data_IF_713281601470
#
_entry.id   IF_713281601470
#
_cell.length_a   1.000
_cell.length_b   1.000
_cell.length_c   1.000
_cell.angle_alpha   90.00
_cell.angle_beta   90.00
_cell.angle_gamma   90.00
#
_symmetry.space_group_name_H-M   'P 1'
#
loop_
_entity.id
_entity.type
_entity.pdbx_description
1 polymer ?
#
# COMPACT_ATOMS: atom_id res chain seq x y z
N UNK A 1 32.78 -79.14 57.73
CA UNK A 1 33.27 -77.61 56.91
C UNK A 1 33.02 -78.21 55.79
N UNK A 2 31.59 -77.60 55.44
CA UNK A 2 31.30 -75.85 54.84
C UNK A 2 31.41 -75.98 53.15
N UNK A 3 30.87 -75.86 52.63
CA UNK A 3 30.47 -75.46 50.83
C UNK A 3 30.72 -74.03 51.19
N UNK A 4 29.92 -72.90 49.92
CA UNK A 4 30.44 -73.16 48.64
C UNK A 4 30.43 -71.40 48.55
N UNK A 5 30.80 -71.05 46.72
CA UNK A 5 30.00 -70.01 46.39
C UNK A 5 30.73 -69.52 45.15
N UNK A 6 29.89 -70.51 44.41
CA UNK A 6 29.42 -69.08 43.02
C UNK A 6 29.49 -67.44 43.09
N UNK A 7 30.49 -67.11 42.60
CA UNK A 7 29.86 -65.35 42.10
C UNK A 7 29.84 -64.63 40.67
N UNK A 8 28.78 -64.92 39.99
CA UNK A 8 28.17 -64.32 38.39
C UNK A 8 28.65 -63.20 38.81
N UNK A 9 29.28 -62.44 38.16
CA UNK A 9 29.47 -61.00 37.92
C UNK A 9 28.71 -60.33 36.47
N UNK A 10 27.15 -60.17 37.05
CA UNK A 10 26.44 -59.70 36.24
C UNK A 10 27.15 -57.95 36.29
N UNK A 11 27.58 -57.58 34.80
CA UNK A 11 27.76 -56.27 34.84
C UNK A 11 26.37 -55.22 34.43
N UNK A 12 26.24 -54.77 35.44
CA UNK A 12 25.01 -54.11 34.97
C UNK A 12 25.87 -52.87 34.02
N UNK A 13 24.89 -52.42 32.79
CA UNK A 13 25.22 -51.47 31.98
C UNK A 13 24.74 -50.16 32.85
N UNK A 14 26.27 -49.48 32.90
CA UNK A 14 26.07 -48.30 33.58
C UNK A 14 25.75 -47.08 32.39
N UNK A 15 24.54 -46.56 33.29
CA UNK A 15 24.08 -45.45 32.50
C UNK A 15 24.73 -44.26 31.93
N UNK A 16 25.15 -44.49 30.77
CA UNK A 16 26.23 -43.47 30.74
C UNK A 16 24.95 -42.04 29.76
N UNK A 17 25.15 -41.25 30.71
CA UNK A 17 25.04 -39.70 29.99
C UNK A 17 24.24 -38.97 29.07
N UNK A 18 22.72 -39.26 29.94
CA UNK A 18 21.67 -39.13 29.17
C UNK A 18 21.16 -37.83 29.28
N UNK A 19 21.69 -37.12 30.58
CA UNK A 19 21.34 -36.14 31.16
C UNK A 19 21.55 -34.97 30.04
N UNK A 20 23.14 -34.99 29.56
CA UNK A 20 23.70 -34.15 28.83
C UNK A 20 23.02 -33.62 27.53
N UNK A 21 22.49 -35.03 26.93
CA UNK A 21 21.60 -34.82 25.70
C UNK A 21 20.36 -34.35 25.80
N UNK A 22 19.35 -34.73 26.20
CA UNK A 22 18.34 -33.91 27.03
C UNK A 22 18.29 -32.45 27.16
N UNK A 23 19.36 -31.65 27.77
CA UNK A 23 19.60 -30.47 28.05
C UNK A 23 19.88 -30.02 26.31
N UNK A 24 20.96 -30.58 25.89
CA UNK A 24 21.08 -29.95 24.48
C UNK A 24 19.45 -29.63 23.91
N UNK A 25 19.36 -31.19 23.76
CA UNK A 25 17.95 -31.19 23.21
C UNK A 25 16.91 -29.81 23.45
N UNK A 26 16.90 -30.00 24.61
CA UNK A 26 16.01 -28.89 25.64
C UNK A 26 16.34 -26.98 24.92
N UNK A 27 17.70 -27.05 24.95
CA UNK A 27 18.74 -25.67 24.60
C UNK A 27 18.13 -25.56 23.15
N UNK A 28 18.46 -26.15 22.18
CA UNK A 28 17.42 -26.15 21.18
C UNK A 28 16.43 -25.84 20.78
N UNK A 29 15.24 -26.72 21.71
CA UNK A 29 14.10 -26.67 21.15
C UNK A 29 13.94 -25.29 22.30
N UNK A 30 14.47 -24.17 22.63
CA UNK A 30 14.18 -23.00 23.26
C UNK A 30 14.45 -21.93 22.05
N UNK A 31 15.58 -22.52 21.44
CA UNK A 31 16.31 -21.64 20.47
C UNK A 31 14.75 -21.39 19.11
N UNK A 32 14.45 -22.63 18.87
CA UNK A 32 13.59 -22.42 18.04
C UNK A 32 12.41 -21.92 18.44
N UNK A 33 11.83 -21.92 19.71
CA UNK A 33 10.76 -20.88 20.02
C UNK A 33 10.82 -19.63 19.69
N UNK A 34 12.54 -18.91 20.57
CA UNK A 34 12.78 -18.04 20.67
C UNK A 34 12.84 -17.42 18.70
N UNK A 35 13.12 -18.16 17.81
CA UNK A 35 13.33 -17.94 16.37
C UNK A 35 11.70 -17.41 16.20
N UNK A 36 11.00 -18.14 16.08
CA UNK A 36 9.48 -17.94 15.84
C UNK A 36 8.39 -17.00 16.56
N UNK A 37 9.17 -17.03 18.20
CA UNK A 37 8.78 -15.62 18.44
C UNK A 37 9.46 -14.23 18.25
N UNK A 38 10.21 -14.17 17.80
CA UNK A 38 11.39 -13.35 16.96
C UNK A 38 9.72 -12.68 15.39
N UNK A 39 9.85 -14.34 14.81
CA UNK A 39 9.38 -13.76 13.76
C UNK A 39 7.42 -13.42 13.45
N UNK A 40 7.31 -13.65 14.27
CA UNK A 40 6.28 -13.78 15.45
C UNK A 40 6.03 -11.92 15.60
N UNK A 41 7.51 -11.75 16.43
CA UNK A 41 6.98 -10.16 16.96
C UNK A 41 7.46 -9.19 15.66
N UNK A 42 8.25 -9.53 14.75
CA UNK A 42 8.46 -9.16 13.45
C UNK A 42 7.15 -8.84 12.32
N UNK A 43 6.47 -9.79 12.43
CA UNK A 43 5.01 -9.76 11.39
C UNK A 43 3.96 -8.91 12.12
N UNK A 44 4.06 -8.76 13.59
CA UNK A 44 3.27 -8.25 14.45
C UNK A 44 3.72 -6.57 14.67
N UNK A 45 4.73 -6.58 14.28
CA UNK A 45 5.47 -5.11 14.51
C UNK A 45 4.85 -4.25 13.80
N UNK A 46 3.90 -4.46 12.45
CA UNK A 46 2.97 -3.96 12.22
C UNK A 46 4.21 -3.38 10.51
N UNK A 47 6.02 -3.40 10.45
CA UNK A 47 6.77 -3.24 9.50
C UNK A 47 6.59 -3.75 8.17
N UNK A 48 6.11 -4.97 7.92
CA UNK A 48 5.45 -5.62 6.81
C UNK A 48 4.27 -5.10 6.13
N UNK A 49 3.26 -5.25 6.69
CA UNK A 49 1.79 -4.68 6.56
C UNK A 49 2.32 -2.68 6.15
N UNK A 50 3.14 -2.11 6.66
CA UNK A 50 3.52 -0.80 6.18
C UNK A 50 4.01 -0.86 5.14
N UNK A 51 5.13 -1.49 5.03
CA UNK A 51 5.72 -2.02 3.80
C UNK A 51 4.87 -2.35 2.23
N UNK A 52 3.98 -3.56 2.65
CA UNK A 52 3.16 -3.54 1.61
C UNK A 52 1.96 -2.80 1.50
N UNK A 53 1.44 -1.98 2.65
CA UNK A 53 0.23 -0.51 1.83
C UNK A 53 1.38 0.37 1.65
N UNK A 54 2.32 0.69 2.03
CA UNK A 54 3.56 1.74 0.88
C UNK A 54 3.71 1.16 -0.56
N UNK A 55 3.95 -0.10 -0.72
CA UNK A 55 3.87 -0.25 -2.12
C UNK A 55 3.17 -0.50 -2.80
N UNK A 56 1.93 -0.62 -2.85
CA UNK A 56 0.85 -0.76 -3.36
C UNK A 56 0.21 0.73 -3.08
N UNK A 57 0.81 1.44 -2.35
CA UNK A 57 0.40 3.02 -2.93
C UNK A 57 1.16 3.61 -3.49
N UNK A 58 2.25 2.98 -3.62
CA UNK A 58 3.41 3.77 -4.86
C UNK A 58 2.98 3.38 -6.18
N UNK A 59 2.57 1.55 -5.82
CA UNK A 59 1.82 1.24 -7.30
C UNK A 59 0.83 2.06 -7.88
N UNK A 60 -0.20 2.40 -7.12
CA UNK A 60 -1.57 3.18 -7.65
C UNK A 60 -0.71 4.44 -8.08
N UNK A 61 -0.23 5.18 -7.43
CA UNK A 61 0.27 6.53 -7.55
C UNK A 61 1.35 6.17 -9.10
N UNK A 62 2.42 5.36 -9.85
CA UNK A 62 2.82 5.27 -10.64
C UNK A 62 1.78 4.97 -11.80
N UNK A 63 0.86 4.44 -11.65
CA UNK A 63 -0.16 3.79 -12.65
C UNK A 63 -1.17 5.50 -12.45
N UNK A 64 -1.32 5.78 -11.57
CA UNK A 64 -2.26 7.29 -11.72
C UNK A 64 -1.28 8.49 -12.61
N UNK A 65 0.19 8.15 -12.88
CA UNK A 65 1.14 8.62 -13.42
C UNK A 65 1.17 8.79 -14.72
N UNK A 66 0.69 7.64 -14.81
CA UNK A 66 0.95 6.93 -16.34
C UNK A 66 -0.60 7.29 -16.87
N UNK A 67 -1.40 7.36 -16.30
CA UNK A 67 -3.02 7.38 -16.59
C UNK A 67 -2.77 8.96 -17.21
N UNK A 68 -2.61 9.84 -16.22
CA UNK A 68 -2.05 11.62 -16.67
C UNK A 68 -1.56 11.35 -17.59
N UNK A 69 -0.23 10.98 -17.97
CA UNK A 69 0.83 11.24 -18.94
C UNK A 69 -0.02 10.91 -20.22
N UNK A 70 -0.32 9.27 -20.65
CA UNK A 70 -0.63 9.21 -21.71
C UNK A 70 -2.13 8.92 -22.14
N UNK A 71 -2.73 9.40 -21.21
CA UNK A 71 -4.64 9.83 -21.38
C UNK A 71 -5.67 10.84 -21.19
N UNK A 72 -5.20 11.07 -19.65
CA UNK A 72 -6.48 12.67 -19.40
C UNK A 72 -5.50 13.63 -20.24
N UNK A 73 -4.22 13.97 -20.63
CA UNK A 73 -3.35 15.26 -20.83
C UNK A 73 -3.70 14.85 -22.64
N UNK A 74 -3.18 14.16 -23.15
CA UNK A 74 -3.66 13.89 -24.66
C UNK A 74 -5.00 14.30 -24.84
N UNK A 75 -5.60 13.77 -24.17
CA UNK A 75 -7.49 13.50 -24.14
C UNK A 75 -8.06 15.29 -24.41
N UNK A 76 -7.50 15.56 -23.18
CA UNK A 76 -7.90 17.42 -22.71
C UNK A 76 -7.26 18.29 -24.22
N UNK A 77 -6.26 17.75 -24.39
CA UNK A 77 -5.20 18.46 -25.81
C UNK A 77 -6.09 18.48 -26.63
N UNK A 78 -6.37 17.28 -27.28
CA UNK A 78 -7.68 16.98 -28.57
C UNK A 78 -9.00 17.81 -28.45
N UNK A 79 -9.60 17.63 -27.34
CA UNK A 79 -10.77 18.13 -26.49
C UNK A 79 -10.80 20.16 -26.46
N UNK A 80 -9.47 20.78 -26.21
CA UNK A 80 -9.74 21.70 -26.53
C UNK A 80 -9.27 22.15 -28.37
N UNK A 81 -8.81 21.11 -28.87
CA UNK A 81 -8.23 21.54 -30.07
C UNK A 81 -9.60 21.99 -31.26
N UNK A 82 -10.62 20.23 -30.87
CA UNK A 82 -11.41 20.58 -31.51
C UNK A 82 -12.11 21.56 -30.97
N UNK A 83 -12.90 22.14 -29.95
CA UNK A 83 -13.54 23.56 -29.48
C UNK A 83 -12.88 24.16 -29.83
N UNK A 84 -11.55 24.56 -30.24
CA UNK A 84 -10.80 26.10 -31.24
C UNK A 84 -11.58 25.88 -32.71
N UNK A 85 -11.10 24.86 -33.21
CA UNK A 85 -12.12 24.35 -34.53
C UNK A 85 -13.48 24.47 -34.52
N UNK A 86 -14.24 24.24 -34.07
CA UNK A 86 -15.66 24.47 -33.79
C UNK A 86 -15.92 25.56 -33.59
N UNK A 87 -15.27 26.38 -32.84
CA UNK A 87 -15.63 27.87 -32.72
C UNK A 87 -15.03 28.61 -33.92
N UNK A 88 -14.54 28.34 -35.20
CA UNK A 88 -14.23 29.30 -36.08
C UNK A 88 -15.90 29.76 -36.64
N UNK A 89 -15.34 30.85 -36.68
CA UNK A 89 -16.87 31.81 -37.11
C UNK A 89 -17.64 31.56 -38.56
N UNK A 90 -16.94 30.98 -39.36
CA UNK A 90 -17.35 30.41 -40.93
C UNK A 90 -18.47 29.11 -40.20
N UNK A 91 -17.65 28.51 -39.65
CA UNK A 91 -18.82 26.73 -38.83
C UNK A 91 -19.79 26.89 -38.00
N UNK A 92 -19.82 28.14 -37.40
CA UNK A 92 -20.81 28.77 -36.59
C UNK A 92 -21.76 29.71 -37.37
N UNK A 93 -21.28 30.17 -38.58
CA UNK A 93 -22.64 31.16 -39.49
C UNK A 93 -23.47 29.46 -40.66
N UNK A 94 -22.47 28.85 -41.00
CA UNK A 94 -23.08 27.68 -42.28
C UNK A 94 -24.25 26.45 -41.21
N UNK A 95 -23.70 26.35 -39.87
CA UNK A 95 -24.28 25.15 -39.19
C UNK A 95 -24.89 25.29 -38.01
N UNK A 96 -24.92 26.55 -37.77
CA UNK A 96 -25.22 27.30 -36.38
C UNK A 96 -25.52 26.04 -35.23
N UNK A 97 -26.76 25.31 -35.74
CA UNK A 97 -27.61 24.54 -34.52
C UNK A 97 -26.46 23.45 -34.20
N UNK A 98 -26.13 22.72 -35.62
CA UNK A 98 -25.47 21.60 -35.22
C UNK A 98 -23.90 21.90 -34.73
N UNK A 99 -23.27 22.91 -35.03
CA UNK A 99 -22.04 23.85 -34.17
C UNK A 99 -22.14 23.48 -33.04
N UNK A 100 -23.18 24.18 -32.27
CA UNK A 100 -23.80 24.89 -30.58
C UNK A 100 -23.65 23.52 -30.01
N UNK A 101 -24.81 22.41 -30.99
CA UNK A 101 -24.76 20.79 -30.00
C UNK A 101 -23.12 20.11 -30.08
N UNK A 102 -22.27 20.37 -30.80
CA UNK A 102 -21.20 20.07 -30.83
C UNK A 102 -20.76 20.87 -29.83
N UNK A 103 -20.82 21.99 -29.45
CA UNK A 103 -19.84 22.75 -28.49
C UNK A 103 -20.08 22.42 -27.25
N UNK A 104 -21.76 21.90 -26.52
CA UNK A 104 -21.87 21.33 -25.80
C UNK A 104 -21.55 20.24 -25.49
N UNK A 105 -21.35 19.08 -26.41
CA UNK A 105 -20.61 17.52 -26.15
C UNK A 105 -19.24 18.25 -25.74
N UNK A 106 -18.80 19.12 -26.24
CA UNK A 106 -16.80 18.78 -26.02
C UNK A 106 -17.06 19.97 -24.46
N UNK A 107 -18.13 20.49 -24.24
CA UNK A 107 -17.89 21.03 -22.89
C UNK A 107 -18.47 19.74 -21.47
N UNK A 108 -19.26 19.32 -22.23
CA UNK A 108 -19.57 18.19 -21.30
C UNK A 108 -17.94 16.81 -20.87
N UNK A 109 -17.46 16.91 -21.48
CA UNK A 109 -16.29 16.13 -22.19
C UNK A 109 -15.08 17.04 -21.76
N UNK A 110 -15.20 17.91 -21.66
CA UNK A 110 -13.92 19.05 -20.90
C UNK A 110 -14.01 19.38 -19.68
N UNK A 111 -15.35 19.09 -18.87
CA UNK A 111 -15.63 19.33 -17.20
C UNK A 111 -15.74 17.83 -17.05
N UNK A 112 -15.60 16.47 -17.86
CA UNK A 112 -15.31 15.10 -17.14
C UNK A 112 -13.29 14.97 -17.00
N UNK A 113 -12.97 15.73 -18.46
CA UNK A 113 -11.25 15.25 -18.28
C UNK A 113 -10.70 16.12 -17.19
N UNK A 114 -11.34 17.24 -17.16
CA UNK A 114 -10.65 18.42 -15.87
C UNK A 114 -11.02 17.43 -14.53
N UNK A 115 -12.44 16.96 -14.08
CA UNK A 115 -12.41 16.84 -12.82
C UNK A 115 -11.61 14.88 -12.54
N UNK A 116 -11.55 14.58 -13.33
CA UNK A 116 -10.39 13.27 -13.29
C UNK A 116 -9.09 13.87 -13.57
N UNK A 117 -8.59 14.90 -14.06
CA UNK A 117 -7.07 15.54 -13.76
C UNK A 117 -7.15 15.76 -12.28
N UNK A 118 -7.86 16.65 -11.68
CA UNK A 118 -7.82 16.91 -10.58
C UNK A 118 -7.68 15.91 -9.22
N UNK A 119 -8.78 15.28 -9.99
CA UNK A 119 -9.04 13.68 -9.09
C UNK A 119 -7.71 12.94 -8.88
N UNK A 120 -6.94 12.83 -10.23
CA UNK A 120 -5.47 12.00 -10.50
C UNK A 120 -4.48 12.94 -9.71
N UNK A 121 -4.83 14.15 -9.29
CA UNK A 121 -3.63 15.21 -8.59
C UNK A 121 -3.55 15.25 -7.20
N UNK A 122 -5.02 15.37 -6.73
CA UNK A 122 -5.45 15.42 -5.22
C UNK A 122 -5.01 13.38 -4.98
N UNK A 123 -4.83 13.20 -5.62
CA UNK A 123 -4.26 11.63 -5.26
C UNK A 123 -2.51 11.80 -5.30
N UNK A 124 -2.29 12.34 -6.26
CA UNK A 124 -0.52 12.15 -6.25
C UNK A 124 -0.23 12.77 -5.26
N UNK A 125 -0.35 13.87 -5.19
CA UNK A 125 -0.34 15.29 -4.51
C UNK A 125 -1.15 15.79 -3.41
N UNK A 126 -1.23 14.75 -2.51
CA UNK A 126 -2.13 15.05 -1.96
C UNK A 126 -1.74 16.72 -0.47
N UNK A 127 -2.50 17.41 -0.90
CA UNK A 127 -2.43 18.85 -0.23
C UNK A 127 -1.81 18.59 1.38
N UNK A 128 -0.98 19.06 1.95
CA UNK A 128 -0.40 19.14 3.33
C UNK A 128 -2.08 19.73 3.87
N UNK A 129 -2.93 19.21 5.07
CA UNK A 129 -3.95 19.94 5.45
C UNK A 129 -3.05 21.05 6.38
N UNK A 130 -3.23 22.02 5.46
CA UNK A 130 -3.24 23.43 6.43
C UNK A 130 -4.14 23.48 7.36
N UNK A 131 -3.70 22.68 8.40
CA UNK A 131 -4.21 22.76 9.70
C UNK A 131 -3.97 24.00 10.06
N UNK A 132 -5.20 25.15 9.71
CA UNK A 132 -5.43 26.14 10.38
C UNK A 132 -5.63 26.29 11.11
N UNK A 133 -4.65 26.84 12.76
CA UNK A 133 -4.62 26.84 13.87
C UNK A 133 -5.93 27.55 14.46
N UNK A 134 -6.76 27.13 15.05
CA UNK A 134 -8.01 27.81 15.22
C UNK A 134 -8.24 29.03 15.40
N UNK A 135 -9.23 29.56 14.23
CA UNK A 135 -10.03 30.99 14.90
C UNK A 135 -10.89 30.51 15.86
N UNK A 136 -10.08 30.67 17.05
CA UNK A 136 -10.70 30.77 18.34
C UNK A 136 -11.68 31.79 17.75
N UNK A 137 -13.14 31.88 18.51
CA UNK A 137 -13.89 33.09 18.30
C UNK A 137 -13.88 33.85 18.90
N UNK A 138 -13.91 35.07 17.90
CA UNK A 138 -14.05 36.59 18.35
C UNK A 138 -15.74 35.98 18.92
N UNK A 139 -15.99 37.14 20.16
CA UNK A 139 -17.39 37.72 20.74
C UNK A 139 -17.65 36.57 21.83
N UNK A 140 -17.71 37.69 22.99
CA UNK A 140 -18.46 37.98 23.91
C UNK A 140 -18.59 37.11 25.15
N UNK A 141 -18.08 37.66 25.95
CA UNK A 141 -18.48 37.43 27.60
C UNK A 141 -18.51 38.47 28.57
N UNK A 142 -19.93 38.99 28.37
CA UNK A 142 -20.70 39.66 29.39
C UNK A 142 -20.37 40.82 30.21
#
# INVERSE_FOLDING_TARGET
MSTPTSSSGEVAPSPRSDSSDIEIIRQQGDLVIDEFQNLIAEHNSGGYRRHMQKKSHIERKKELLNQLHANFLPELAQQITTLSLTLDPIHLREQTIFTLEQILMIQSYLHQSLVNIESAIGTLCPSPDIFLPGRYGDGDQK
#
